data_IF_617623001040
#
_entry.id   IF_617623001040
#
_cell.length_a   1.000
_cell.length_b   1.000
_cell.length_c   1.000
_cell.angle_alpha   90.00
_cell.angle_beta   90.00
_cell.angle_gamma   90.00
#
_symmetry.space_group_name_H-M   'P 1'
#
loop_
_entity.id
_entity.type
_entity.pdbx_description
1 polymer ?
#
# COMPACT_ATOMS: atom_id res chain seq x y z
N UNK A 1 -1.91 -17.40 78.24
CA UNK A 1 -1.30 -17.16 77.42
C UNK A 1 -1.58 -18.04 76.36
N UNK A 2 -2.58 -17.98 75.19
CA UNK A 2 -2.61 -18.69 74.19
C UNK A 2 -3.30 -17.76 72.60
N UNK A 3 -3.24 -16.77 72.83
CA UNK A 3 -3.72 -15.76 71.52
C UNK A 3 -2.38 -14.97 70.83
N UNK A 4 -1.53 -15.94 70.64
CA UNK A 4 0.00 -15.01 69.35
C UNK A 4 -0.20 -15.62 68.38
N UNK A 5 -1.35 -17.05 67.73
CA UNK A 5 -0.50 -17.93 66.62
C UNK A 5 -1.87 -17.34 65.36
N UNK A 6 -2.66 -16.54 65.55
CA UNK A 6 -3.31 -16.20 64.86
C UNK A 6 -3.58 -15.28 63.48
N UNK A 7 -2.11 -14.31 64.06
CA UNK A 7 -1.56 -12.97 63.47
C UNK A 7 -0.54 -13.17 62.48
N UNK A 8 -0.59 -14.51 61.80
CA UNK A 8 0.50 -15.17 60.51
C UNK A 8 -0.51 -15.54 59.26
N UNK A 9 -1.73 -15.47 59.49
CA UNK A 9 -2.62 -15.95 58.56
C UNK A 9 -3.39 -14.36 57.63
N UNK A 10 -2.86 -13.38 58.29
CA UNK A 10 -3.06 -11.75 57.71
C UNK A 10 -1.66 -11.47 56.42
N UNK A 11 -1.84 -12.37 55.85
CA UNK A 11 -1.21 -11.82 53.78
C UNK A 11 -2.41 -11.50 53.75
N UNK A 12 -2.41 -9.93 53.13
CA UNK A 12 -3.09 -9.48 52.49
C UNK A 12 -2.52 -10.02 50.90
N UNK A 13 -3.01 -10.53 49.87
CA UNK A 13 -2.30 -10.70 48.50
C UNK A 13 -3.13 -9.53 48.02
N UNK A 14 -1.98 -8.52 47.77
CA UNK A 14 -2.14 -7.21 47.49
C UNK A 14 -2.87 -7.71 46.05
N UNK A 15 -3.71 -7.75 45.62
CA UNK A 15 -4.30 -7.41 44.30
C UNK A 15 -3.41 -6.74 43.21
N UNK A 16 -2.70 -7.13 42.33
CA UNK A 16 -2.27 -6.76 41.74
C UNK A 16 -2.66 -5.47 40.15
N UNK A 17 -3.19 -4.39 40.98
CA UNK A 17 -3.52 -3.31 40.53
C UNK A 17 -2.36 -3.14 39.15
N UNK A 18 -2.05 -3.70 38.08
CA UNK A 18 -1.03 -3.54 36.87
C UNK A 18 -1.70 -2.15 36.73
N UNK A 19 -0.97 -0.93 37.22
CA UNK A 19 -1.14 0.00 36.17
C UNK A 19 -0.62 0.07 34.81
N UNK A 20 -1.83 -0.30 34.19
CA UNK A 20 -1.58 0.17 32.40
C UNK A 20 -0.88 1.11 32.58
N UNK A 21 0.73 0.37 32.04
CA UNK A 21 1.55 1.33 30.83
C UNK A 21 0.93 2.67 30.36
N UNK A 22 0.50 4.00 30.24
CA UNK A 22 -0.12 4.64 29.41
C UNK A 22 0.42 4.78 28.01
N UNK A 23 1.79 4.65 28.02
CA UNK A 23 2.31 4.15 26.63
C UNK A 23 2.63 3.50 25.84
N UNK A 24 1.82 1.75 26.55
CA UNK A 24 1.21 0.84 25.75
C UNK A 24 0.26 1.04 24.75
N UNK A 25 0.39 0.81 23.14
CA UNK A 25 -0.91 0.97 22.55
C UNK A 25 -1.61 -0.21 23.15
N UNK A 26 -3.19 0.11 22.59
CA UNK A 26 -4.30 -0.96 23.17
C UNK A 26 -3.61 -2.12 21.87
N UNK A 27 -4.21 -3.11 23.20
CA UNK A 27 -4.21 -4.57 22.38
C UNK A 27 -5.52 -4.63 20.87
N UNK A 28 -4.30 -4.07 19.56
CA UNK A 28 -4.95 -4.49 18.51
C UNK A 28 -5.66 -5.92 18.09
N UNK A 29 -7.06 -5.87 18.34
CA UNK A 29 -7.88 -7.09 18.35
C UNK A 29 -8.45 -7.68 16.21
N UNK A 30 -8.22 -6.54 16.14
CA UNK A 30 -8.54 -6.06 14.36
C UNK A 30 -7.20 -6.49 13.68
N UNK A 31 -5.94 -6.77 14.50
CA UNK A 31 -5.04 -6.40 13.97
C UNK A 31 -4.28 -5.31 12.82
N UNK A 32 -4.90 -4.34 12.63
CA UNK A 32 -4.71 -2.94 11.74
C UNK A 32 -3.46 -2.72 12.08
N UNK A 33 -2.70 -3.01 12.90
CA UNK A 33 -1.60 -2.45 13.00
C UNK A 33 -0.29 -3.68 12.13
N UNK A 34 -0.88 -4.74 12.00
CA UNK A 34 -0.60 -5.70 11.22
C UNK A 34 -0.63 -5.28 9.75
N UNK A 35 -1.96 -4.62 9.45
CA UNK A 35 -2.51 -4.55 8.10
C UNK A 35 -1.66 -3.76 7.47
N UNK A 36 -1.33 -2.25 8.16
CA UNK A 36 -0.63 -1.26 7.91
C UNK A 36 0.77 -1.43 7.65
N UNK A 37 1.20 -2.37 7.74
CA UNK A 37 2.93 -2.94 7.27
C UNK A 37 2.32 -3.54 5.66
N UNK A 38 1.53 -4.32 4.89
CA UNK A 38 1.31 -4.71 3.90
C UNK A 38 1.48 -3.67 3.16
N UNK A 39 1.76 -4.35 1.52
CA UNK A 39 1.24 -3.42 0.61
C UNK A 39 1.35 -3.69 -0.81
N UNK A 40 0.35 -2.83 -1.25
CA UNK A 40 -0.69 -3.57 -2.57
C UNK A 40 0.29 -3.01 -3.85
N UNK A 41 0.79 -4.03 -4.48
CA UNK A 41 1.56 -4.35 -5.59
C UNK A 41 0.44 -3.77 -6.83
N UNK A 42 -0.49 -3.77 -7.13
CA UNK A 42 -1.97 -3.62 -8.13
C UNK A 42 -2.45 -4.63 -8.51
N UNK A 43 -2.83 -5.13 -9.50
CA UNK A 43 -4.17 -5.91 -9.81
C UNK A 43 -3.41 -6.44 -11.63
N UNK A 44 -3.67 -7.86 -11.82
CA UNK A 44 -3.19 -8.21 -13.12
C UNK A 44 -4.22 -9.32 -13.43
N UNK A 45 -4.47 -9.44 -14.91
CA UNK A 45 -5.52 -9.62 -15.61
C UNK A 45 -6.36 -9.60 -16.12
N UNK A 46 -7.50 -9.87 -16.68
CA UNK A 46 -8.67 -9.49 -17.35
C UNK A 46 -9.98 -9.11 -16.28
N UNK A 47 -10.95 -8.08 -16.55
CA UNK A 47 -11.74 -7.50 -15.46
C UNK A 47 -12.62 -8.74 -14.76
N UNK A 48 -12.79 -9.81 -15.64
CA UNK A 48 -13.61 -10.71 -15.08
C UNK A 48 -12.47 -12.07 -13.89
N UNK A 49 -11.27 -11.69 -14.16
CA UNK A 49 -10.23 -12.94 -13.65
C UNK A 49 -9.17 -12.06 -12.79
N UNK A 50 -9.16 -10.93 -12.00
CA UNK A 50 -8.04 -10.03 -11.91
C UNK A 50 -7.75 -10.55 -10.83
N UNK A 51 -6.33 -10.51 -10.73
CA UNK A 51 -5.47 -11.04 -9.81
C UNK A 51 -4.85 -9.76 -8.88
N UNK A 52 -5.30 -9.62 -7.53
CA UNK A 52 -4.42 -8.61 -6.76
C UNK A 52 -3.16 -9.30 -6.06
N UNK A 53 -1.82 -8.67 -6.15
CA UNK A 53 -0.49 -8.51 -5.31
C UNK A 53 -0.74 -8.03 -4.41
N UNK A 54 -0.39 -9.05 -3.58
CA UNK A 54 -0.26 -8.21 -2.16
C UNK A 54 1.27 -8.77 -1.32
N UNK A 55 1.74 -8.07 -0.81
CA UNK A 55 3.23 -8.46 0.01
C UNK A 55 2.96 -8.40 1.28
N UNK A 56 2.93 -8.79 1.84
CA UNK A 56 2.90 -9.79 3.59
C UNK A 56 3.70 -8.38 4.56
N UNK A 57 3.63 -8.91 5.25
CA UNK A 57 4.74 -7.65 6.43
C UNK A 57 6.06 -8.54 6.64
N UNK A 58 6.30 -9.74 6.21
CA UNK A 58 7.45 -10.22 5.87
C UNK A 58 8.47 -10.12 4.46
N UNK A 59 7.76 -9.25 3.88
CA UNK A 59 7.82 -9.05 2.44
C UNK A 59 7.94 -10.06 1.33
N UNK A 60 6.58 -11.13 1.49
CA UNK A 60 6.99 -12.19 0.48
C UNK A 60 5.53 -11.76 0.10
N UNK A 61 5.45 -11.81 -1.43
CA UNK A 61 4.21 -11.29 -2.24
C UNK A 61 3.06 -12.83 -2.53
N UNK A 62 1.84 -12.27 -2.59
CA UNK A 62 0.87 -13.31 -2.24
C UNK A 62 0.09 -13.06 -3.51
N UNK A 63 -0.79 -14.00 -4.44
CA UNK A 63 -1.56 -13.38 -5.17
C UNK A 63 -2.83 -13.98 -4.64
N UNK A 64 -3.97 -12.58 -4.38
CA UNK A 64 -5.25 -12.27 -4.05
C UNK A 64 -6.37 -12.76 -5.39
N UNK A 65 -7.45 -13.18 -4.70
CA UNK A 65 -9.07 -12.71 -6.21
C UNK A 65 -10.04 -12.10 -4.94
N UNK A 66 -10.77 -11.79 -5.45
CA UNK A 66 -12.19 -11.14 -3.97
C UNK A 66 -12.17 -12.25 -3.90
N UNK A 67 -12.67 -12.18 -2.48
CA UNK A 67 -13.37 -13.05 -1.43
C UNK A 67 -12.29 -13.97 -0.63
N UNK A 68 -10.67 -13.62 -0.74
CA UNK A 68 -10.03 -14.18 -0.69
C UNK A 68 -9.22 -14.21 0.82
N UNK A 69 -9.54 -14.74 1.91
CA UNK A 69 -8.91 -14.69 3.19
C UNK A 69 -7.55 -14.63 3.53
N UNK A 70 -7.20 -13.91 3.90
CA UNK A 70 -5.40 -13.75 4.14
C UNK A 70 -5.70 -13.94 5.52
N UNK A 71 -3.87 -14.13 5.74
CA UNK A 71 -3.73 -15.15 6.51
C UNK A 71 -3.89 -14.74 8.24
N UNK A 72 -4.06 -13.53 8.04
CA UNK A 72 -4.50 -12.91 9.91
C UNK A 72 -6.07 -12.78 10.10
N UNK A 73 -7.26 -13.56 9.26
CA UNK A 73 -8.74 -13.49 9.44
C UNK A 73 -9.41 -12.23 8.49
N UNK A 74 -8.49 -11.34 7.85
CA UNK A 74 -8.87 -10.54 6.82
C UNK A 74 -9.67 -10.97 4.98
N UNK A 75 -10.47 -10.27 5.08
CA UNK A 75 -11.36 -10.80 3.59
C UNK A 75 -11.17 -9.59 2.19
N UNK A 76 -10.76 -9.86 1.10
CA UNK A 76 -10.74 -9.18 0.43
C UNK A 76 -12.06 -9.05 -0.37
N UNK A 77 -12.37 -8.08 -0.24
CA UNK A 77 -14.36 -7.59 -0.80
C UNK A 77 -14.27 -7.16 -2.03
N UNK A 78 -13.08 -6.18 -2.12
CA UNK A 78 -13.34 -5.83 -3.42
C UNK A 78 -12.35 -5.57 -4.05
N UNK A 79 -11.72 -6.12 -5.62
CA UNK A 79 -10.84 -6.02 -6.08
C UNK A 79 -10.78 -5.57 -7.72
N UNK A 80 -10.32 -4.65 -7.96
CA UNK A 80 -10.27 -3.95 -9.52
C UNK A 80 -9.11 -3.61 -9.49
N UNK A 81 -8.87 -3.09 -10.70
CA UNK A 81 -7.54 -2.68 -11.34
C UNK A 81 -6.92 -1.41 -10.50
N UNK A 82 -7.67 -0.37 -9.90
CA UNK A 82 -7.40 0.80 -9.11
C UNK A 82 -7.87 0.19 -8.14
N UNK A 83 -8.23 -0.61 -7.14
CA UNK A 83 -8.26 -0.34 -6.11
C UNK A 83 -8.39 -1.56 -5.10
N UNK A 84 -8.25 -2.05 -4.17
CA UNK A 84 -8.78 -3.06 -3.74
C UNK A 84 -9.18 -2.86 -1.86
N UNK A 85 -9.94 -3.83 -1.68
CA UNK A 85 -10.86 -3.77 -0.38
C UNK A 85 -10.75 -4.31 0.30
N UNK A 86 -10.17 -4.47 1.55
CA UNK A 86 -10.32 -5.47 2.51
C UNK A 86 -11.14 -5.41 3.83
N UNK A 87 -11.98 -6.05 4.34
CA UNK A 87 -12.61 -6.08 5.80
C UNK A 87 -12.02 -6.60 6.76
N UNK A 88 -11.35 -5.78 7.68
CA UNK A 88 -10.96 -5.94 9.14
C UNK A 88 -11.89 -7.01 9.99
N UNK A 89 -13.15 -7.02 10.27
CA UNK A 89 -13.76 -7.70 10.99
C UNK A 89 -14.94 -6.67 11.51
N UNK A 90 -15.83 -7.62 12.19
CA UNK A 90 -17.11 -6.64 12.81
C UNK A 90 -16.54 -6.16 13.98
N UNK A 91 -17.01 -4.98 14.38
CA UNK A 91 -16.43 -3.85 15.34
C UNK A 91 -15.31 -3.36 15.56
N UNK A 92 -14.72 -3.43 14.15
CA UNK A 92 -13.44 -3.22 13.94
C UNK A 92 -13.31 -1.29 13.58
N UNK A 93 -12.31 -0.88 13.53
CA UNK A 93 -12.43 0.40 13.04
C UNK A 93 -10.83 0.84 12.37
N UNK A 94 -11.08 1.18 11.39
CA UNK A 94 -11.54 1.35 10.18
C UNK A 94 -12.32 -0.16 9.92
N UNK A 95 -14.21 -0.32 9.28
CA UNK A 95 -14.30 -1.29 9.01
C UNK A 95 -13.62 -2.55 7.67
N UNK A 96 -13.25 -1.35 7.05
CA UNK A 96 -13.10 -1.37 5.69
C UNK A 96 -11.14 -0.90 5.75
N UNK A 97 -10.53 -1.47 5.03
CA UNK A 97 -9.37 -0.71 4.12
C UNK A 97 -9.07 -1.10 3.02
N UNK A 98 -8.18 0.32 2.73
CA UNK A 98 -8.81 0.47 1.13
C UNK A 98 -7.50 0.96 0.63
N UNK A 99 -7.12 0.18 -0.74
CA UNK A 99 -5.77 0.96 -1.33
C UNK A 99 -5.78 1.35 -2.81
N UNK A 100 -5.63 2.57 -2.82
CA UNK A 100 -5.96 2.97 -4.45
C UNK A 100 -4.19 2.72 -4.87
N UNK A 101 -4.10 1.93 -6.40
CA UNK A 101 -3.39 2.41 -7.24
C UNK A 101 -3.12 4.15 -7.38
N UNK A 102 -1.22 3.95 -6.90
CA UNK A 102 -0.85 5.59 -7.09
C UNK A 102 -0.34 5.76 -8.99
N UNK A 103 -1.23 5.97 -9.04
CA UNK A 103 -0.77 7.34 -10.54
C UNK A 103 -2.65 6.91 -11.49
N UNK A 104 -3.45 8.09 -11.17
CA UNK A 104 -4.37 8.80 -11.97
C UNK A 104 -4.36 10.05 -12.29
N UNK A 105 -2.72 10.51 -12.05
CA UNK A 105 -2.69 12.18 -12.26
C UNK A 105 -1.58 11.74 -13.20
N UNK A 106 -1.60 12.52 -14.37
CA UNK A 106 -0.86 13.19 -15.53
C UNK A 106 -0.37 12.20 -16.38
N UNK A 107 -0.47 11.56 -17.63
CA UNK A 107 -0.16 11.19 -19.06
C UNK A 107 -0.23 12.35 -19.69
N UNK A 108 0.46 13.63 -18.89
CA UNK A 108 0.49 14.85 -19.95
C UNK A 108 1.63 14.63 -20.76
N UNK A 109 0.90 13.51 -21.72
CA UNK A 109 2.45 13.52 -22.95
C UNK A 109 3.52 14.76 -23.13
N UNK A 110 4.37 14.43 -23.83
CA UNK A 110 5.94 15.34 -23.57
C UNK A 110 5.49 16.68 -24.64
N UNK A 111 5.27 17.41 -24.63
CA UNK A 111 5.38 18.47 -25.26
C UNK A 111 6.08 18.57 -26.65
N UNK A 112 5.26 18.64 -27.63
CA UNK A 112 6.00 18.75 -28.96
C UNK A 112 7.35 19.76 -29.28
N UNK A 113 8.58 18.95 -29.44
CA UNK A 113 9.39 19.63 -29.76
C UNK A 113 9.20 21.29 -30.91
N UNK A 114 9.24 22.12 -30.41
CA UNK A 114 9.11 23.55 -31.18
C UNK A 114 10.04 23.32 -32.49
N UNK A 115 9.96 22.86 -33.59
CA UNK A 115 10.98 23.36 -34.36
C UNK A 115 10.91 24.68 -34.56
N UNK A 116 12.06 25.42 -34.37
CA UNK A 116 12.39 26.49 -34.64
C UNK A 116 12.39 26.73 -36.40
N UNK A 117 11.78 27.99 -36.71
CA UNK A 117 12.11 28.27 -38.31
C UNK A 117 13.63 28.75 -38.28
N UNK A 118 14.21 28.55 -39.09
CA UNK A 118 15.44 29.19 -39.07
C UNK A 118 15.55 30.48 -39.46
N UNK A 119 16.38 31.09 -39.06
CA UNK A 119 16.33 32.66 -39.30
C UNK A 119 16.67 33.08 -40.79
N UNK A 120 16.06 33.99 -41.40
CA UNK A 120 16.09 34.39 -42.31
C UNK A 120 17.59 35.44 -42.62
N UNK A 121 18.64 34.46 -42.92
CA UNK A 121 20.44 35.62 -43.10
C UNK A 121 20.30 35.58 -44.40
N UNK A 122 20.28 36.63 -45.33
CA UNK A 122 20.59 36.57 -46.65
C UNK A 122 21.94 36.55 -46.90
N UNK A 123 22.39 35.71 -47.97
CA UNK A 123 23.25 36.18 -48.79
C UNK A 123 24.52 35.61 -49.17
N UNK A 124 24.73 34.61 -50.23
CA UNK A 124 25.95 34.26 -50.62
C UNK A 124 26.09 33.80 -52.08
N UNK A 125 26.62 34.18 -53.05
CA UNK A 125 26.57 33.58 -54.74
C UNK A 125 28.14 32.60 -54.83
N UNK A 126 27.47 31.14 -55.56
CA UNK A 126 28.66 30.87 -56.05
C UNK A 126 28.22 28.91 -55.85
N UNK A 127 28.17 28.42 -56.97
CA UNK A 127 28.30 28.50 -58.16
C UNK A 127 27.47 27.32 -59.15
N UNK A 128 27.21 27.20 -60.03
CA UNK A 128 26.70 26.15 -60.75
C UNK A 128 27.78 25.34 -61.77
N UNK A 129 27.84 23.77 -61.33
CA UNK A 129 28.55 23.34 -62.23
C UNK A 129 27.67 21.98 -61.92
N UNK A 130 27.12 21.57 -62.89
CA UNK A 130 26.63 20.52 -63.52
C UNK A 130 27.71 18.80 -63.38
N UNK A 131 27.51 17.95 -62.86
CA UNK A 131 28.21 16.67 -63.02
C UNK A 131 26.66 15.68 -62.58
N UNK A 132 25.84 14.78 -63.68
CA UNK A 132 25.32 14.16 -63.96
C UNK A 132 26.26 12.56 -63.77
N UNK A 133 25.66 11.45 -63.14
CA UNK A 133 26.58 10.32 -63.09
C UNK A 133 25.96 9.09 -61.81
N UNK A 134 25.15 8.24 -62.60
CA UNK A 134 24.46 6.69 -62.01
C UNK A 134 25.84 5.99 -61.06
N UNK A 135 25.41 5.13 -60.60
CA UNK A 135 25.23 3.83 -60.04
C UNK A 135 24.48 3.26 -59.08
#
# INVERSE_FOLDING_TARGET
MRLKWWYWLLFPLPLLAVERDPFRPPVDRCRTAQLSQWRYGGAVGDPLALIGILQDSAGKWRRVRAETILPAGWRVTLLTAEKITILTGPGCEPAQWVWLRKGIKNDAMDKPAVSAPAADGRRGKKGSSRVAGHR
#
